data_IF_520740201600
#
_entry.id   IF_520740201600
#
_cell.length_a   1.000
_cell.length_b   1.000
_cell.length_c   1.000
_cell.angle_alpha   90.00
_cell.angle_beta   90.00
_cell.angle_gamma   90.00
#
_symmetry.space_group_name_H-M   'P 1'
#
loop_
_entity.id
_entity.type
_entity.pdbx_description
1 polymer ?
#
# COMPACT_ATOMS: atom_id res chain seq x y z
N UNK A 1 -28.29 7.29 31.77
CA UNK A 1 -29.06 6.67 30.86
C UNK A 1 -27.84 6.19 29.62
N UNK A 2 -27.68 4.59 29.42
CA UNK A 2 -26.62 4.19 29.24
C UNK A 2 -26.58 4.05 27.61
N UNK A 3 -25.59 4.43 26.94
CA UNK A 3 -25.36 4.85 25.22
C UNK A 3 -25.41 3.29 24.68
N UNK A 4 -24.70 2.17 25.69
CA UNK A 4 -24.75 0.55 25.25
C UNK A 4 -26.38 0.21 25.02
N UNK A 5 -27.28 0.76 26.03
CA UNK A 5 -28.42 0.05 26.22
C UNK A 5 -29.35 0.91 24.66
N UNK A 6 -28.87 2.19 24.31
CA UNK A 6 -29.72 2.61 23.07
C UNK A 6 -28.48 1.57 21.80
N UNK A 7 -27.71 1.52 21.62
CA UNK A 7 -26.85 1.15 20.76
C UNK A 7 -27.57 -0.42 20.70
N UNK A 8 -27.76 -1.32 21.54
CA UNK A 8 -28.26 -2.84 21.66
C UNK A 8 -29.41 -2.86 21.08
N UNK A 9 -30.46 -1.52 21.75
CA UNK A 9 -32.00 -1.57 21.23
C UNK A 9 -31.99 -1.17 19.85
N UNK A 10 -31.15 -0.54 19.11
CA UNK A 10 -30.89 0.02 17.64
C UNK A 10 -30.52 -1.25 17.18
N UNK A 11 -29.53 -2.17 17.55
CA UNK A 11 -29.30 -3.38 16.82
C UNK A 11 -30.21 -4.61 17.04
N UNK A 12 -30.70 -4.43 18.32
CA UNK A 12 -32.24 -5.29 17.72
C UNK A 12 -33.39 -5.25 17.08
N UNK A 13 -33.65 -3.54 17.06
CA UNK A 13 -34.59 -3.25 15.97
C UNK A 13 -34.25 -3.71 14.68
N UNK A 14 -32.87 -3.42 14.59
CA UNK A 14 -32.33 -3.88 12.77
C UNK A 14 -32.51 -5.21 12.49
N UNK A 15 -32.25 -6.10 13.49
CA UNK A 15 -32.18 -7.63 13.73
C UNK A 15 -33.97 -7.97 13.66
N UNK A 16 -34.22 -6.67 14.16
CA UNK A 16 -35.93 -7.52 14.41
C UNK A 16 -36.76 -6.91 13.37
N UNK A 17 -36.45 -6.18 12.51
CA UNK A 17 -37.24 -5.45 11.19
C UNK A 17 -36.67 -6.74 10.41
N UNK A 18 -36.14 -7.63 10.01
CA UNK A 18 -36.60 -8.55 9.13
C UNK A 18 -35.03 -8.52 7.80
N UNK A 19 -34.54 -7.62 8.39
CA UNK A 19 -33.20 -6.91 7.58
C UNK A 19 -32.19 -7.86 7.38
N UNK A 20 -31.84 -8.61 7.04
CA UNK A 20 -30.91 -9.90 6.85
C UNK A 20 -29.34 -9.24 6.31
N UNK A 21 -28.35 -9.32 7.19
CA UNK A 21 -27.41 -8.73 6.41
C UNK A 21 -26.53 -9.66 5.56
N UNK A 22 -26.97 -9.61 3.88
CA UNK A 22 -26.55 -10.82 3.10
C UNK A 22 -25.13 -10.27 2.69
N UNK A 23 -24.43 -11.78 2.46
CA UNK A 23 -22.65 -11.44 2.27
C UNK A 23 -22.76 -12.61 0.85
N UNK A 24 -22.49 -12.30 -0.16
CA UNK A 24 -22.22 -13.09 -1.29
C UNK A 24 -20.53 -12.77 -1.49
N UNK A 25 -20.31 -14.48 -2.03
CA UNK A 25 -18.91 -14.23 -2.67
C UNK A 25 -19.54 -14.08 -4.52
N UNK A 26 -18.42 -12.92 -5.12
CA UNK A 26 -18.28 -12.84 -6.27
C UNK A 26 -17.21 -12.86 -6.90
N UNK A 27 -17.36 -12.75 -8.77
CA UNK A 27 -15.61 -12.78 -9.55
C UNK A 27 -16.25 -11.36 -9.53
N UNK A 28 -14.68 -10.48 -9.78
CA UNK A 28 -14.65 -9.18 -10.12
C UNK A 28 -14.85 -9.62 -11.91
N UNK A 29 -15.85 -8.32 -12.49
CA UNK A 29 -15.41 -8.48 -14.12
C UNK A 29 -14.86 -7.33 -14.59
N UNK A 30 -14.60 -6.33 -13.72
CA UNK A 30 -14.05 -5.01 -14.10
C UNK A 30 -14.20 -3.97 -12.73
N UNK A 31 -13.03 -3.23 -12.70
CA UNK A 31 -13.12 -1.39 -11.79
C UNK A 31 -13.25 -0.32 -12.81
N UNK A 32 -14.15 0.15 -12.02
CA UNK A 32 -14.39 1.48 -12.71
C UNK A 32 -14.34 2.99 -11.46
N UNK A 33 -12.81 2.83 -11.44
CA UNK A 33 -12.45 4.34 -10.10
C UNK A 33 -12.35 3.79 -8.96
N UNK A 34 -13.42 3.81 -8.43
CA UNK A 34 -14.21 3.48 -6.68
C UNK A 34 -15.16 2.49 -6.55
N UNK A 35 -15.43 1.73 -7.75
CA UNK A 35 -16.67 0.77 -7.84
C UNK A 35 -16.21 -0.29 -8.74
N UNK A 36 -16.75 -1.62 -8.55
CA UNK A 36 -16.51 -2.48 -9.97
C UNK A 36 -17.46 -3.07 -9.87
N UNK A 37 -17.62 -3.81 -11.10
CA UNK A 37 -18.41 -4.72 -11.58
C UNK A 37 -18.37 -6.25 -11.10
N UNK A 38 -19.67 -6.91 -10.29
CA UNK A 38 -18.99 -8.33 -9.41
C UNK A 38 -19.96 -9.35 -10.05
N UNK A 39 -19.86 -10.21 -10.73
CA UNK A 39 -20.40 -11.85 -11.39
C UNK A 39 -20.63 -12.52 -10.39
N UNK A 40 -21.86 -12.85 -9.81
CA UNK A 40 -22.60 -13.87 -9.00
C UNK A 40 -23.27 -14.71 -10.11
N UNK A 41 -22.73 -15.97 -10.19
CA UNK A 41 -23.11 -17.11 -10.74
C UNK A 41 -23.00 -16.47 -11.97
N UNK A 42 -24.17 -16.75 -12.59
CA UNK A 42 -24.80 -15.85 -14.43
C UNK A 42 -24.93 -14.39 -14.11
N UNK A 43 -24.76 -14.21 -12.78
CA UNK A 43 -25.40 -12.12 -12.84
C UNK A 43 -24.32 -11.15 -12.56
N UNK A 44 -24.43 -10.31 -13.30
CA UNK A 44 -23.22 -9.26 -12.97
C UNK A 44 -23.81 -7.96 -12.42
N UNK A 45 -23.38 -7.54 -11.04
CA UNK A 45 -24.06 -6.23 -10.71
C UNK A 45 -23.05 -5.46 -10.66
N UNK A 46 -22.91 -3.98 -11.47
CA UNK A 46 -22.33 -3.25 -11.51
C UNK A 46 -22.59 -2.04 -10.52
N UNK A 47 -21.36 -1.16 -10.32
CA UNK A 47 -21.52 -0.18 -9.56
C UNK A 47 -21.10 -0.44 -7.60
N UNK A 48 -20.90 -1.64 -7.57
CA UNK A 48 -20.32 -2.65 -6.29
C UNK A 48 -19.09 -1.31 -5.41
N UNK A 49 -19.06 -1.03 -4.69
CA UNK A 49 -18.35 0.00 -3.89
C UNK A 49 -17.45 -0.76 -3.25
N UNK A 50 -15.84 -0.13 -3.93
CA UNK A 50 -14.47 -0.29 -3.00
C UNK A 50 -14.05 0.16 -1.40
N UNK A 51 -15.10 0.87 -1.35
CA UNK A 51 -14.63 1.51 0.01
C UNK A 51 -16.19 2.44 0.31
N UNK A 52 -16.13 2.26 1.82
CA UNK A 52 -17.57 2.66 2.92
C UNK A 52 -18.03 3.82 1.92
N UNK A 53 -17.47 4.93 1.52
CA UNK A 53 -18.18 5.76 1.91
C UNK A 53 -17.83 6.25 0.19
N UNK A 54 -18.55 6.86 -0.57
CA UNK A 54 -18.31 7.89 -1.84
C UNK A 54 -18.29 8.74 -1.54
N UNK A 55 -18.15 9.81 -0.41
CA UNK A 55 -17.82 11.09 -0.06
C UNK A 55 -16.49 11.52 -0.99
N UNK A 56 -16.28 12.46 -1.54
CA UNK A 56 -14.77 12.65 -2.24
C UNK A 56 -14.30 13.57 -1.23
N UNK A 57 -13.29 12.36 -0.67
CA UNK A 57 -12.36 13.56 0.43
C UNK A 57 -10.92 12.62 -0.04
N UNK A 58 -9.52 13.07 0.66
CA UNK A 58 -8.32 12.90 -0.39
C UNK A 58 -8.55 11.46 0.77
N UNK A 59 -7.76 11.46 1.83
CA UNK A 59 -8.01 11.13 3.35
C UNK A 59 -8.41 9.51 3.43
N UNK A 60 -8.84 8.64 2.42
CA UNK A 60 -9.43 7.18 2.07
C UNK A 60 -8.23 6.07 1.88
N UNK A 61 -8.61 4.88 2.08
CA UNK A 61 -8.13 3.99 1.97
C UNK A 61 -9.06 3.30 0.66
N UNK A 62 -8.23 3.00 -0.35
CA UNK A 62 -9.04 2.25 -1.54
C UNK A 62 -8.18 1.12 -2.25
N UNK A 63 -8.89 -0.17 -2.01
CA UNK A 63 -8.25 -0.98 -2.45
C UNK A 63 -8.90 -1.71 -3.41
N UNK A 64 -8.40 -1.70 -4.72
CA UNK A 64 -8.10 -1.95 -6.09
C UNK A 64 -8.12 -4.00 -6.07
N UNK A 65 -9.47 -4.39 -6.36
CA UNK A 65 -9.28 -6.01 -6.49
C UNK A 65 -8.97 -5.98 -7.98
N UNK A 66 -8.20 -7.29 -8.24
CA UNK A 66 -7.38 -7.67 -9.87
C UNK A 66 -8.94 -8.42 -10.63
N UNK A 67 -8.81 -8.07 -11.47
CA UNK A 67 -10.05 -8.55 -12.63
C UNK A 67 -10.05 -10.31 -12.20
N UNK A 68 -10.72 -10.61 -12.45
CA UNK A 68 -10.82 -12.62 -12.40
C UNK A 68 -10.92 -13.02 -11.20
N UNK A 69 -9.73 -11.90 -9.43
CA UNK A 69 -10.22 -12.54 -8.17
C UNK A 69 -11.93 -12.71 -7.73
N UNK A 70 -11.60 -13.29 -6.56
CA UNK A 70 -12.84 -13.54 -5.56
C UNK A 70 -12.95 -12.07 -4.88
N UNK A 71 -14.29 -11.93 -4.64
CA UNK A 71 -14.63 -11.02 -3.34
C UNK A 71 -15.85 -11.45 -2.52
N UNK A 72 -15.29 -10.97 -1.65
CA UNK A 72 -16.65 -11.30 -0.48
C UNK A 72 -17.29 -9.58 -0.22
N UNK A 73 -18.86 -9.39 -1.09
CA UNK A 73 -19.52 -8.01 -1.09
C UNK A 73 -20.61 -8.47 0.48
N UNK A 74 -21.15 -7.03 0.69
CA UNK A 74 -22.11 -6.95 1.26
C UNK A 74 -23.04 -6.56 0.91
N UNK A 75 -24.15 -6.39 1.03
CA UNK A 75 -25.37 -5.19 1.56
C UNK A 75 -25.41 -4.90 2.99
N UNK A 76 -25.30 -3.48 3.44
CA UNK A 76 -25.30 -2.29 4.32
C UNK A 76 -26.66 -1.70 4.76
N UNK A 77 -27.49 -2.20 4.24
CA UNK A 77 -29.14 -1.80 4.03
C UNK A 77 -30.03 -2.35 3.62
N UNK A 78 -29.65 -3.66 3.27
CA UNK A 78 -30.10 -5.11 2.66
C UNK A 78 -30.91 -4.69 1.55
N UNK A 79 -30.15 -3.40 0.86
CA UNK A 79 -30.52 -2.76 -0.79
C UNK A 79 -29.58 -3.88 -1.20
N UNK A 80 -29.80 -4.53 -2.29
CA UNK A 80 -28.97 -4.73 -3.75
C UNK A 80 -28.27 -3.66 -4.43
N UNK A 81 -28.85 -2.65 -4.19
CA UNK A 81 -28.70 -1.07 -5.07
C UNK A 81 -27.17 -0.49 -4.14
N UNK A 82 -26.93 -1.12 -3.29
CA UNK A 82 -25.86 -0.41 -1.96
C UNK A 82 -24.95 -1.49 -1.37
N UNK A 83 -24.53 -2.28 -2.32
CA UNK A 83 -23.34 -3.12 -2.01
C UNK A 83 -21.70 -2.75 -2.29
N UNK A 84 -21.25 -2.81 -1.56
CA UNK A 84 -19.79 -3.27 -0.75
C UNK A 84 -19.09 -4.02 -0.91
N UNK A 85 -18.03 -4.09 -1.04
CA UNK A 85 -16.71 -4.86 -1.33
C UNK A 85 -16.03 -5.15 0.57
N UNK A 86 -15.86 -5.77 1.25
CA UNK A 86 -15.55 -6.17 2.43
C UNK A 86 -14.52 -6.85 2.84
N UNK A 87 -13.91 -7.53 1.68
CA UNK A 87 -12.87 -8.81 1.33
C UNK A 87 -12.54 -8.43 -0.30
N UNK A 88 -10.99 -8.69 -0.10
CA UNK A 88 -10.49 -9.34 -1.40
C UNK A 88 -9.74 -9.80 -1.16
N UNK A 89 -9.38 -11.14 -2.49
CA UNK A 89 -8.57 -11.94 -2.27
C UNK A 89 -7.15 -11.52 -3.31
N UNK A 90 -6.58 -11.32 -4.15
CA UNK A 90 -6.08 -10.60 -5.34
C UNK A 90 -6.54 -9.23 -5.28
N UNK A 91 -4.83 -8.13 -4.69
CA UNK A 91 -5.24 -6.76 -4.98
C UNK A 91 -4.60 -6.42 -5.90
N UNK A 92 -5.27 -5.64 -7.10
CA UNK A 92 -4.28 -5.07 -7.98
C UNK A 92 -3.37 -3.60 -7.25
N UNK A 93 -4.10 -3.08 -6.36
CA UNK A 93 -3.27 -1.98 -6.09
C UNK A 93 -3.61 -1.68 -4.66
N UNK A 94 -3.16 -0.88 -3.39
CA UNK A 94 -3.60 -0.27 -2.28
C UNK A 94 -3.35 1.39 -2.52
N UNK A 95 -4.14 2.07 -2.50
CA UNK A 95 -3.76 3.96 -1.84
C UNK A 95 -4.45 4.42 -0.93
N UNK A 96 -3.51 4.99 -0.06
CA UNK A 96 -3.50 4.94 1.20
C UNK A 96 -3.31 6.87 1.23
N UNK A 97 -4.57 7.51 1.75
CA UNK A 97 -4.64 9.22 2.31
C UNK A 97 -4.62 9.60 0.63
N UNK A 98 -5.04 9.24 -0.60
CA UNK A 98 -5.48 9.41 -1.84
C UNK A 98 -3.64 9.18 -2.43
N UNK A 99 -2.66 8.70 -2.02
CA UNK A 99 -1.31 8.45 -2.94
C UNK A 99 -0.48 9.94 -2.66
N UNK A 100 -0.92 10.63 -1.71
CA UNK A 100 -0.15 12.42 -1.93
C UNK A 100 1.24 11.96 -1.24
N UNK A 101 1.56 11.15 -0.53
CA UNK A 101 2.67 10.57 0.06
C UNK A 101 3.84 9.45 -1.08
N UNK A 102 3.56 9.67 -2.11
CA UNK A 102 4.11 8.36 -3.03
C UNK A 102 3.64 7.33 -2.70
N UNK A 103 4.67 6.13 -3.29
CA UNK A 103 4.47 4.82 -3.28
C UNK A 103 5.27 4.75 -1.52
N UNK A 104 4.44 3.22 -1.48
CA UNK A 104 5.67 2.68 -0.31
C UNK A 104 7.30 1.90 -1.27
N UNK A 105 8.75 2.33 0.01
CA UNK A 105 10.02 1.88 -0.30
C UNK A 105 10.09 0.60 -0.60
N UNK A 106 10.90 0.24 -1.99
CA UNK A 106 11.80 -0.90 -2.30
C UNK A 106 12.54 -1.14 -1.66
N UNK A 107 12.43 -1.55 -0.32
CA UNK A 107 13.68 -1.49 0.44
C UNK A 107 14.84 -2.18 -0.26
N UNK A 108 14.99 -2.97 -1.09
CA UNK A 108 15.87 -3.83 -1.63
C UNK A 108 16.48 -3.30 -2.53
N UNK A 109 15.77 -1.94 -3.39
CA UNK A 109 16.87 -1.48 -4.32
C UNK A 109 17.23 -0.20 -3.48
N UNK A 110 16.42 0.32 -2.52
CA UNK A 110 17.49 1.66 -0.98
C UNK A 110 18.47 1.37 -1.04
N UNK A 111 18.52 -0.16 -0.72
CA UNK A 111 19.54 -0.81 -0.28
C UNK A 111 20.64 -0.68 -1.15
N UNK A 112 20.36 -1.65 -1.88
CA UNK A 112 21.49 -1.69 -3.45
C UNK A 112 21.94 -0.33 -3.79
N UNK A 113 21.35 1.12 -4.22
CA UNK A 113 21.33 2.37 -4.34
C UNK A 113 22.43 3.11 -2.98
N UNK A 114 21.95 3.28 -1.99
CA UNK A 114 22.71 3.23 -0.75
C UNK A 114 24.36 2.87 -1.04
N UNK A 115 23.83 1.13 -0.98
CA UNK A 115 25.68 0.56 -1.32
C UNK A 115 26.12 0.66 -2.35
N UNK A 116 25.86 1.23 -3.24
CA UNK A 116 26.39 1.46 -4.54
C UNK A 116 27.43 3.15 -4.20
N UNK A 117 26.42 3.88 -3.68
CA UNK A 117 27.36 5.59 -3.41
C UNK A 117 28.17 5.12 -2.12
N UNK A 118 27.79 3.99 -1.21
CA UNK A 118 28.73 3.42 0.29
C UNK A 118 30.29 3.05 -0.77
N UNK A 119 30.62 2.09 -1.49
CA UNK A 119 31.00 1.67 -2.62
C UNK A 119 31.82 2.92 -3.19
N UNK A 120 31.21 3.29 -3.97
CA UNK A 120 31.44 4.76 -4.93
C UNK A 120 32.44 5.63 -4.16
N UNK A 121 31.86 6.04 -2.92
CA UNK A 121 32.49 6.99 -1.58
C UNK A 121 33.87 6.11 -1.18
N UNK A 122 33.88 4.86 -0.72
CA UNK A 122 35.10 4.17 -0.31
C UNK A 122 36.18 3.90 -1.59
N UNK A 123 35.75 3.66 -3.06
CA UNK A 123 36.77 3.57 -3.70
C UNK A 123 37.33 5.10 -4.60
N UNK A 124 36.51 6.29 -4.13
CA UNK A 124 36.95 7.66 -4.65
C UNK A 124 38.48 8.03 -4.06
N UNK A 125 39.30 8.43 -5.59
CA UNK A 125 40.21 8.59 -5.21
C UNK A 125 41.09 10.23 -5.78
N UNK A 126 42.01 11.28 -5.17
CA UNK A 126 41.80 12.24 -5.67
C UNK A 126 43.30 11.99 -6.27
N UNK A 127 43.29 12.67 -7.33
CA UNK A 127 44.23 13.00 -8.35
C UNK A 127 45.07 14.63 -8.01
N UNK A 128 46.39 14.61 -7.06
CA UNK A 128 47.32 15.36 -6.17
C UNK A 128 48.23 15.95 -7.58
N UNK A 129 48.48 16.71 -8.55
CA UNK A 129 49.17 17.41 -9.37
C UNK A 129 49.65 18.96 -8.78
N UNK A 130 50.97 18.54 -8.48
CA UNK A 130 51.73 19.80 -8.21
C UNK A 130 52.22 20.49 -9.02
N UNK A 131 51.76 21.83 -8.99
CA UNK A 131 52.42 23.01 -10.31
C UNK A 131 53.13 24.03 -8.75
N UNK A 132 54.52 24.16 -8.93
CA UNK A 132 55.01 25.10 -8.97
C UNK A 132 56.43 24.21 -8.02
N UNK A 133 57.19 24.75 -7.59
CA UNK A 133 59.07 24.65 -6.81
C UNK A 133 59.12 23.51 -5.92
N UNK A 134 57.96 23.26 -4.79
CA UNK A 134 58.37 22.45 -4.19
C UNK A 134 58.19 20.93 -4.62
N UNK A 135 59.04 19.89 -3.69
CA UNK A 135 59.02 19.13 -4.52
C UNK A 135 57.85 17.84 -4.63
N UNK A 136 57.89 17.34 -6.03
CA UNK A 136 56.76 17.11 -6.25
C UNK A 136 56.48 15.53 -5.76
N UNK A 137 55.15 15.67 -5.15
CA UNK A 137 54.15 14.09 -4.33
C UNK A 137 53.99 13.57 -5.61
N UNK A 138 54.71 12.65 -6.42
CA UNK A 138 53.90 11.77 -7.21
C UNK A 138 53.25 10.91 -6.40
N UNK A 139 52.07 10.77 -6.59
CA UNK A 139 51.17 9.68 -5.69
C UNK A 139 49.85 10.01 -5.64
N UNK A 140 48.66 8.93 -5.85
CA UNK A 140 47.60 8.78 -5.70
C UNK A 140 47.54 9.14 -4.42
N UNK A 141 46.73 10.23 -3.94
CA UNK A 141 45.98 10.11 -2.49
C UNK A 141 45.92 9.07 -1.53
N UNK A 142 46.68 9.12 -0.34
CA UNK A 142 45.98 8.15 0.34
C UNK A 142 44.60 7.82 0.12
N UNK A 143 44.35 6.28 -0.03
CA UNK A 143 42.99 5.96 0.63
C UNK A 143 42.54 6.46 1.69
N UNK A 144 40.76 6.06 1.32
CA UNK A 144 40.14 6.73 2.53
C UNK A 144 40.44 5.98 4.04
N UNK A 145 40.97 6.36 4.81
CA UNK A 145 41.46 5.26 6.22
C UNK A 145 40.31 5.03 6.99
N UNK A 146 39.30 5.31 6.59
CA UNK A 146 38.06 4.98 7.54
C UNK A 146 37.22 4.72 6.24
N UNK A 147 36.66 3.51 6.19
CA UNK A 147 35.53 2.87 5.22
C UNK A 147 34.38 3.24 5.87
N UNK A 148 33.23 3.54 5.57
CA UNK A 148 32.05 3.62 5.17
C UNK A 148 31.41 1.99 5.26
N UNK A 149 31.08 1.76 6.27
CA UNK A 149 30.13 0.30 5.98
C UNK A 149 29.02 0.27 5.33
N UNK A 150 28.49 -0.92 4.85
CA UNK A 150 27.56 -1.09 3.90
C UNK A 150 26.34 -1.45 5.06
N UNK A 151 25.17 -1.14 4.69
CA UNK A 151 24.07 -1.12 5.14
C UNK A 151 23.42 -2.88 4.97
N UNK A 152 22.93 -3.27 6.18
CA UNK A 152 22.06 -4.84 6.43
C UNK A 152 20.86 -4.13 6.45
N UNK A 153 20.16 -4.97 5.20
CA UNK A 153 18.95 -4.79 5.37
C UNK A 153 18.33 -5.25 6.78
N UNK A 154 18.51 -6.34 7.19
CA UNK A 154 18.05 -6.61 8.41
C UNK A 154 18.09 -5.87 9.90
N UNK A 155 18.84 -4.52 9.72
CA UNK A 155 19.05 -3.58 10.55
C UNK A 155 17.90 -2.65 11.14
N UNK A 156 17.18 -2.54 9.64
CA UNK A 156 16.17 -1.40 9.73
C UNK A 156 14.74 -2.01 9.00
N UNK A 157 15.03 -3.24 8.64
CA UNK A 157 13.39 -3.78 7.89
C UNK A 157 12.61 -4.43 9.15
N UNK A 158 11.56 -4.20 8.82
CA UNK A 158 10.20 -4.08 9.73
C UNK A 158 9.76 -5.80 8.78
N UNK A 159 10.15 -7.17 8.98
CA UNK A 159 9.47 -8.15 8.72
C UNK A 159 8.23 -8.91 9.30
N UNK A 160 7.37 -7.59 10.34
CA UNK A 160 6.16 -7.73 10.57
C UNK A 160 5.13 -7.30 9.21
N UNK A 161 5.70 -6.61 8.71
CA UNK A 161 5.19 -5.85 7.68
C UNK A 161 5.44 -5.78 6.73
N UNK A 162 5.27 -6.67 5.22
CA UNK A 162 5.85 -7.33 4.18
C UNK A 162 4.50 -6.68 2.92
N UNK A 163 5.45 -6.05 1.40
CA UNK A 163 4.61 -6.16 0.86
C UNK A 163 4.99 -6.43 -0.38
#
# INVERSE_FOLDING_TARGET
MDQYRRLRDNLMQMIGAGKEITIWQGIVKSVEGTTCTVTFGTLDVEGVRLRASLAENESHLLIVPKVGTAVVVGSLSNDLSLLVVLAVDEVESITINGGKLGGLINIESLTQKINELVRTFNNHTHQVSTTGSATAQTGTAAAVTSKASELNKSDYEDTKVTH
#
